data_IF_821321825969
#
_entry.id   IF_821321825969
#
_cell.length_a   1.000
_cell.length_b   1.000
_cell.length_c   1.000
_cell.angle_alpha   90.00
_cell.angle_beta   90.00
_cell.angle_gamma   90.00
#
_symmetry.space_group_name_H-M   'P 1'
#
loop_
_entity.id
_entity.type
_entity.pdbx_description
1 polymer ?
#
# COMPACT_ATOMS: atom_id res chain seq x y z
N UNK A 1 16.47 -15.44 7.39
CA UNK A 1 15.25 -15.10 7.25
C UNK A 1 14.84 -14.53 8.95
N UNK A 2 13.73 -13.78 9.20
CA UNK A 2 13.90 -12.83 10.96
C UNK A 2 12.82 -13.17 11.11
N UNK A 3 12.10 -14.07 10.49
CA UNK A 3 11.23 -14.86 11.69
C UNK A 3 9.79 -14.41 11.72
N UNK A 4 9.80 -12.61 12.04
CA UNK A 4 8.65 -12.03 12.32
C UNK A 4 8.43 -10.97 11.11
N UNK A 5 7.17 -10.69 11.69
CA UNK A 5 6.61 -9.75 10.52
C UNK A 5 6.80 -8.23 11.18
N UNK A 6 7.51 -6.82 10.50
CA UNK A 6 7.26 -5.53 11.49
C UNK A 6 6.41 -5.19 12.14
N UNK A 7 6.77 -4.87 13.61
CA UNK A 7 5.68 -4.15 14.32
C UNK A 7 5.44 -2.90 13.80
N UNK A 8 6.10 -2.14 13.05
CA UNK A 8 5.68 -0.31 12.72
C UNK A 8 5.97 -1.08 11.01
N UNK A 9 5.52 -0.23 9.99
CA UNK A 9 5.45 0.58 9.00
C UNK A 9 5.71 1.60 8.91
N UNK A 10 6.55 2.22 8.34
CA UNK A 10 6.57 3.34 7.81
C UNK A 10 6.89 4.22 6.32
N UNK A 11 6.25 4.77 5.65
CA UNK A 11 6.15 5.18 4.40
C UNK A 11 6.55 6.64 4.11
N UNK A 12 7.82 6.47 3.27
CA UNK A 12 8.44 7.75 2.70
C UNK A 12 8.30 8.23 1.72
N UNK A 13 7.55 9.20 1.10
CA UNK A 13 7.11 9.54 -0.07
C UNK A 13 6.36 11.19 0.06
N UNK A 14 6.49 11.68 -1.61
CA UNK A 14 5.55 12.86 -1.52
C UNK A 14 4.18 12.91 -0.47
N UNK A 15 4.47 14.37 -0.15
CA UNK A 15 2.81 14.61 0.64
C UNK A 15 1.97 14.07 0.03
N UNK A 16 2.01 14.83 -1.51
CA UNK A 16 0.36 14.88 -2.34
C UNK A 16 0.27 13.08 -2.17
N UNK A 17 1.19 12.25 -2.35
CA UNK A 17 0.47 10.70 -2.07
C UNK A 17 -0.22 10.15 -0.60
N UNK A 18 -0.06 11.34 0.26
CA UNK A 18 -0.12 10.98 1.66
C UNK A 18 -1.42 9.83 1.90
N UNK A 19 -2.67 10.61 1.16
CA UNK A 19 -4.29 9.77 1.30
C UNK A 19 -4.39 8.59 1.06
N UNK A 20 -3.82 8.20 -0.57
CA UNK A 20 -3.46 7.13 -1.05
C UNK A 20 -2.92 6.04 0.07
N UNK A 21 -1.64 6.23 0.52
CA UNK A 21 -1.39 5.21 0.96
C UNK A 21 -2.04 4.94 2.66
N UNK A 22 -2.35 6.32 3.40
CA UNK A 22 -2.37 6.12 4.63
C UNK A 22 -4.49 5.82 5.02
N UNK A 23 -5.10 6.47 4.19
CA UNK A 23 -6.40 6.15 4.05
C UNK A 23 -6.88 4.81 2.87
N UNK A 24 -6.18 4.50 2.08
CA UNK A 24 -6.58 3.62 1.30
C UNK A 24 -5.63 2.54 1.35
N UNK A 25 -4.67 2.16 1.26
CA UNK A 25 -3.62 1.71 1.12
C UNK A 25 -3.06 0.69 2.31
N UNK A 26 -2.88 1.44 3.39
CA UNK A 26 -2.92 0.83 4.67
C UNK A 26 -4.51 -0.46 5.45
N UNK A 27 -5.69 0.53 4.78
CA UNK A 27 -6.93 0.22 4.78
C UNK A 27 -6.95 -1.26 4.24
N UNK A 28 -6.67 -1.46 2.94
CA UNK A 28 -6.61 -2.37 2.33
C UNK A 28 -5.41 -3.69 2.83
N UNK A 29 -4.60 -3.14 3.54
CA UNK A 29 -3.72 -4.30 4.12
C UNK A 29 -3.81 -4.32 5.53
N UNK A 30 -5.15 -3.57 6.43
CA UNK A 30 -5.32 -3.57 7.63
C UNK A 30 -4.40 -3.11 8.34
N UNK A 31 -3.71 -2.97 8.17
CA UNK A 31 -2.65 -2.44 9.17
C UNK A 31 -2.75 -1.40 9.89
N UNK A 32 -2.79 -1.63 11.47
CA UNK A 32 -3.53 -0.58 12.48
C UNK A 32 -2.81 0.51 12.73
N UNK A 33 -3.73 1.40 13.04
CA UNK A 33 -3.49 2.87 12.66
C UNK A 33 -1.89 3.37 13.35
N UNK A 34 -1.58 2.51 14.66
CA UNK A 34 -0.74 3.05 15.48
C UNK A 34 0.74 2.17 15.07
N UNK A 35 0.56 1.43 14.13
CA UNK A 35 1.69 0.38 13.61
C UNK A 35 2.06 1.10 12.60
N UNK A 36 1.42 2.13 11.74
CA UNK A 36 1.63 2.64 10.45
C UNK A 36 2.32 4.25 10.20
N UNK A 37 3.09 4.79 9.70
CA UNK A 37 3.57 6.01 9.94
C UNK A 37 4.06 6.86 8.25
N UNK A 38 3.26 7.93 8.21
CA UNK A 38 3.76 8.15 6.71
C UNK A 38 4.81 9.84 6.94
N UNK A 39 5.64 9.58 6.38
CA UNK A 39 7.07 10.63 6.36
C UNK A 39 6.82 11.53 4.51
N UNK A 40 5.84 12.34 4.76
CA UNK A 40 5.67 13.26 3.69
C UNK A 40 6.67 14.31 2.96
N UNK A 41 7.39 14.33 1.98
CA UNK A 41 8.18 14.94 1.43
C UNK A 41 7.85 16.22 0.92
N UNK A 42 8.48 17.30 0.93
CA UNK A 42 7.34 18.32 0.02
C UNK A 42 8.22 18.84 -0.85
N UNK A 43 8.57 18.61 -1.92
CA UNK A 43 9.48 19.63 -2.78
C UNK A 43 9.67 21.21 -2.44
N UNK A 44 11.45 21.32 -2.60
CA UNK A 44 11.61 22.72 -2.07
C UNK A 44 11.36 23.62 -3.40
N UNK A 45 10.86 25.01 -2.62
CA UNK A 45 10.78 26.20 -3.67
C UNK A 45 11.66 26.22 -4.61
N UNK A 46 13.15 25.91 -4.68
CA UNK A 46 13.85 26.04 -5.40
C UNK A 46 13.83 24.85 -6.45
N UNK A 47 12.97 23.84 -6.53
CA UNK A 47 12.97 22.66 -7.33
C UNK A 47 12.28 22.94 -8.52
N UNK A 48 12.26 22.69 -9.94
CA UNK A 48 11.84 22.75 -11.16
C UNK A 48 10.27 21.52 -10.86
N UNK A 49 9.97 21.50 -9.95
CA UNK A 49 8.88 20.23 -10.12
C UNK A 49 7.39 20.79 -9.66
N UNK A 50 6.99 20.38 -10.84
CA UNK A 50 5.51 21.05 -10.83
C UNK A 50 4.49 20.01 -9.73
N UNK A 51 4.46 20.98 -8.66
CA UNK A 51 3.77 19.80 -7.87
C UNK A 51 2.16 19.97 -8.08
N UNK A 52 1.38 21.00 -8.82
CA UNK A 52 0.07 20.80 -9.03
C UNK A 52 -0.26 19.82 -10.64
N UNK A 53 0.91 20.13 -11.12
CA UNK A 53 0.77 18.53 -12.04
C UNK A 53 0.81 17.41 -11.36
N UNK A 54 1.46 17.35 -10.76
CA UNK A 54 1.83 15.87 -10.03
C UNK A 54 0.69 15.81 -8.74
N UNK A 55 -0.32 16.49 -8.48
CA UNK A 55 -1.17 16.53 -7.66
C UNK A 55 -2.17 15.79 -8.01
N UNK A 56 -2.59 16.51 -9.28
CA UNK A 56 -3.67 16.27 -10.62
C UNK A 56 -3.41 14.97 -11.20
N UNK A 57 -2.19 14.63 -11.30
CA UNK A 57 -1.77 13.32 -11.75
C UNK A 57 -1.69 12.00 -10.79
N UNK A 58 -1.58 12.18 -9.35
CA UNK A 58 -1.85 11.33 -8.51
C UNK A 58 -3.17 11.23 -8.56
N UNK A 59 -4.25 12.57 -8.77
CA UNK A 59 -6.02 12.13 -8.14
C UNK A 59 -6.15 11.50 -9.36
N UNK A 60 -5.85 11.96 -10.47
CA UNK A 60 -6.90 11.05 -11.43
C UNK A 60 -6.31 9.77 -12.17
N UNK A 61 -4.52 9.58 -11.86
CA UNK A 61 -4.35 8.68 -12.51
C UNK A 61 -3.60 7.21 -11.14
N UNK A 62 -3.66 7.71 -10.25
CA UNK A 62 -4.00 6.68 -8.91
C UNK A 62 -5.06 6.97 -8.08
N UNK A 63 -5.16 7.87 -7.33
CA UNK A 63 -6.09 7.85 -5.97
C UNK A 63 -7.66 7.30 -6.29
N UNK A 64 -8.25 8.12 -7.28
CA UNK A 64 -10.00 7.62 -7.56
C UNK A 64 -9.93 5.94 -8.09
N UNK A 65 -8.85 5.42 -8.43
CA UNK A 65 -8.78 4.13 -8.90
C UNK A 65 -8.92 3.35 -7.76
N UNK A 66 -7.99 3.44 -6.71
CA UNK A 66 -7.76 2.93 -5.44
C UNK A 66 -8.81 3.07 -4.98
N UNK A 67 -9.63 3.89 -4.45
CA UNK A 67 -10.76 4.08 -3.53
C UNK A 67 -11.95 3.41 -3.73
N UNK A 68 -11.61 2.63 -5.49
CA UNK A 68 -12.83 1.49 -5.82
C UNK A 68 -12.51 0.02 -5.99
N UNK A 69 -10.99 0.41 -6.27
CA UNK A 69 -10.16 -0.86 -6.68
C UNK A 69 -9.41 -0.95 -5.46
N UNK A 70 -8.84 -1.50 -4.21
CA UNK A 70 -8.14 -1.28 -3.39
C UNK A 70 -6.88 -2.02 -3.64
N UNK A 71 -7.23 -3.12 -4.06
CA UNK A 71 -5.75 -4.43 -4.59
C UNK A 71 -5.43 -4.00 -5.96
N UNK A 72 -6.11 -3.50 -7.04
CA UNK A 72 -5.54 -2.43 -8.31
C UNK A 72 -5.81 -3.87 -9.13
N UNK A 73 -6.73 -4.69 -8.93
CA UNK A 73 -7.01 -6.18 -10.18
C UNK A 73 -8.34 -5.69 -11.15
N UNK A 74 -9.07 -4.71 -10.59
CA UNK A 74 -10.42 -4.64 -11.50
C UNK A 74 -10.64 -3.41 -12.31
N UNK A 75 -9.77 -2.64 -12.17
CA UNK A 75 -9.28 -1.43 -12.71
C UNK A 75 -8.62 -1.42 -14.02
N UNK A 76 -9.26 -1.50 -15.45
CA UNK A 76 -8.01 -2.05 -16.14
C UNK A 76 -6.56 -0.80 -16.33
N UNK A 77 -6.99 0.16 -16.44
CA UNK A 77 -5.57 1.54 -15.84
C UNK A 77 -4.78 0.49 -14.76
N UNK A 78 -5.48 0.01 -13.82
CA UNK A 78 -4.20 -0.46 -12.57
C UNK A 78 -3.86 -2.22 -12.96
N UNK A 79 -4.35 -2.51 -13.64
CA UNK A 79 -4.26 -4.11 -14.18
C UNK A 79 -2.91 -3.65 -15.69
N UNK A 80 -3.35 -3.04 -16.36
CA UNK A 80 -2.08 -2.44 -17.46
C UNK A 80 -0.83 -2.09 -16.64
N UNK A 81 -1.04 -0.89 -15.40
CA UNK A 81 0.21 -0.68 -14.72
C UNK A 81 0.80 -1.84 -14.02
N UNK A 82 0.54 -2.60 -13.69
CA UNK A 82 0.80 -3.91 -12.70
C UNK A 82 1.15 -4.49 -14.04
N UNK A 83 1.13 -4.86 -15.42
CA UNK A 83 1.22 -5.73 -16.02
C UNK A 83 2.42 -4.93 -16.94
N UNK A 84 2.48 -3.70 -16.97
CA UNK A 84 3.77 -2.88 -17.53
C UNK A 84 4.86 -2.78 -16.48
N UNK A 85 4.56 -3.26 -15.39
CA UNK A 85 6.00 -2.97 -14.24
C UNK A 85 6.57 -4.17 -14.25
N UNK A 86 6.15 -5.57 -14.88
CA UNK A 86 6.62 -6.79 -14.83
C UNK A 86 7.66 -7.06 -16.38
N UNK A 87 8.31 -6.34 -16.81
CA UNK A 87 8.75 -6.22 -18.35
C UNK A 87 9.37 -7.43 -18.60
N UNK A 88 9.85 -8.50 -18.00
CA UNK A 88 10.37 -9.56 -17.52
C UNK A 88 9.06 -10.63 -17.73
N UNK A 89 8.14 -10.65 -16.97
CA UNK A 89 7.34 -11.41 -16.44
C UNK A 89 7.78 -12.60 -15.86
N UNK A 90 8.09 -12.05 -14.75
CA UNK A 90 8.92 -12.86 -13.48
C UNK A 90 7.34 -12.89 -12.20
N UNK A 91 8.08 -14.10 -11.85
CA UNK A 91 7.31 -14.52 -10.39
C UNK A 91 8.18 -13.82 -9.49
N UNK A 92 7.05 -12.48 -8.73
CA UNK A 92 7.00 -12.74 -7.47
C UNK A 92 7.63 -13.11 -6.57
N UNK A 93 8.65 -13.65 -5.79
CA UNK A 93 8.93 -14.43 -4.50
C UNK A 93 8.46 -14.28 -3.28
N UNK A 94 8.26 -13.47 -2.85
CA UNK A 94 6.90 -13.07 -1.50
C UNK A 94 5.98 -14.42 -1.31
N UNK A 95 4.99 -14.41 -2.07
CA UNK A 95 4.12 -15.63 -2.23
C UNK A 95 4.51 -17.00 -1.61
N UNK A 96 6.13 -17.66 -1.79
CA UNK A 96 6.65 -18.67 -1.41
C UNK A 96 7.64 -19.03 0.10
N UNK A 97 8.53 -17.20 0.13
CA UNK A 97 9.03 -17.09 1.13
C UNK A 97 8.07 -16.84 2.54
N UNK A 98 6.86 -16.09 2.48
CA UNK A 98 6.38 -15.77 2.50
C UNK A 98 4.33 -16.56 3.11
N UNK A 99 4.17 -17.65 3.11
CA UNK A 99 3.17 -18.56 2.90
C UNK A 99 1.98 -17.52 3.74
N UNK A 100 2.20 -17.36 4.73
CA UNK A 100 1.11 -16.72 5.58
C UNK A 100 0.21 -15.19 5.11
N UNK A 101 1.05 -14.85 4.06
CA UNK A 101 0.25 -13.57 3.54
C UNK A 101 0.21 -14.14 2.05
N UNK A 102 0.46 -15.39 1.61
CA UNK A 102 0.04 -15.70 0.40
C UNK A 102 -1.43 -15.51 -0.56
N UNK A 103 -2.40 -15.70 0.23
CA UNK A 103 -3.61 -15.13 0.03
C UNK A 103 -3.86 -14.13 -0.18
N UNK A 104 -3.06 -13.43 0.33
CA UNK A 104 -3.25 -11.60 0.51
C UNK A 104 -2.76 -11.27 -0.97
N UNK A 105 -1.67 -11.81 -1.64
CA UNK A 105 -1.34 -11.15 -2.78
C UNK A 105 -1.99 -11.83 -3.98
N UNK A 106 -2.58 -12.73 -3.81
CA UNK A 106 -3.39 -13.80 -5.11
C UNK A 106 -5.08 -12.68 -5.04
N UNK A 107 -5.25 -12.05 -3.72
CA UNK A 107 -6.67 -11.61 -3.70
C UNK A 107 -7.29 -10.37 -4.57
N UNK A 108 -8.38 -10.48 -5.50
CA UNK A 108 -9.24 -9.93 -6.08
C UNK A 108 -10.25 -9.51 -6.12
N UNK A 109 -11.11 -10.13 -4.74
CA UNK A 109 -12.60 -9.94 -4.85
C UNK A 109 -13.09 -8.38 -4.26
N UNK A 110 -14.40 -8.68 -4.71
CA UNK A 110 -15.30 -7.28 -4.28
C UNK A 110 -14.73 -6.01 -2.80
N UNK A 111 -14.12 -6.85 -1.73
CA UNK A 111 -13.87 -6.35 -0.66
C UNK A 111 -13.11 -6.71 0.21
N UNK A 112 -12.48 -6.18 1.38
CA UNK A 112 -10.85 -6.77 1.99
C UNK A 112 -10.74 -8.03 1.93
N UNK A 113 -9.84 -8.32 1.80
CA UNK A 113 -9.19 -9.76 2.07
C UNK A 113 -9.39 -10.06 3.19
N UNK A 114 -10.25 -11.81 3.66
CA UNK A 114 -11.32 -11.80 4.20
C UNK A 114 -10.46 -12.51 5.30
N UNK A 115 -9.23 -13.18 5.14
CA UNK A 115 -8.34 -14.15 6.37
C UNK A 115 -7.81 -13.32 7.18
N UNK A 116 -7.05 -14.02 8.13
CA UNK A 116 -6.81 -13.39 9.32
C UNK A 116 -4.96 -12.89 8.69
N UNK A 117 -4.84 -11.96 9.05
CA UNK A 117 -3.43 -11.19 8.57
C UNK A 117 -2.21 -11.18 9.61
N UNK A 118 -1.25 -11.76 9.46
CA UNK A 118 -0.10 -11.58 10.99
C UNK A 118 -0.11 -10.67 11.97
N UNK A 119 -0.27 -9.02 10.93
CA UNK A 119 -0.13 -8.37 12.05
C UNK A 119 -1.08 -7.75 12.43
N UNK A 120 -2.54 -8.74 12.50
CA UNK A 120 -3.48 -8.65 13.26
C UNK A 120 -3.68 -9.26 14.27
N UNK A 121 -2.72 -10.32 14.89
CA UNK A 121 -2.10 -11.26 15.84
C UNK A 121 -1.44 -10.58 17.10
N UNK A 122 -0.67 -9.22 16.77
CA UNK A 122 0.19 -8.62 17.64
C UNK A 122 -1.12 -7.74 18.64
N UNK A 123 -2.05 -8.05 19.51
CA UNK A 123 -2.40 -7.45 20.37
C UNK A 123 -1.32 -6.34 21.03
N UNK A 124 -1.27 -5.22 21.27
CA UNK A 124 -0.61 -4.74 21.84
C UNK A 124 -0.68 -4.45 23.47
N UNK A 125 0.35 -5.53 24.16
CA UNK A 125 0.21 -4.95 25.49
C UNK A 125 -0.27 -3.54 26.03
N UNK A 126 -1.59 -3.58 26.46
CA UNK A 126 -1.83 -2.50 27.40
C UNK A 126 -1.11 -1.91 27.69
N UNK A 127 -0.77 -0.37 27.52
CA UNK A 127 0.22 0.63 27.82
C UNK A 127 -0.75 1.06 29.34
N UNK A 128 0.10 0.51 30.93
CA UNK A 128 -0.34 1.21 31.84
C UNK A 128 -1.20 2.65 32.00
N UNK A 129 -1.83 2.93 32.28
CA UNK A 129 -2.27 4.26 32.64
C UNK A 129 -1.62 4.71 33.67
#
# INVERSE_FOLDING_TARGET
VVGRYPARVSVVSFSFKRRRFQELHRQALRLPPGSFGFVGLQPSAASHFDLVKAERGERENALRYFEKDPYGCQTPALAAKRDARNPFRRTTPYPLSCPDIRGLFAWCGPGFFPDLLPWELTTPASAPI
#
